data_IF_829462472725
#
_entry.id   IF_829462472725
#
_cell.length_a   1.000
_cell.length_b   1.000
_cell.length_c   1.000
_cell.angle_alpha   90.00
_cell.angle_beta   90.00
_cell.angle_gamma   90.00
#
_symmetry.space_group_name_H-M   'P 1'
#
loop_
_entity.id
_entity.type
_entity.pdbx_description
1 polymer ?
#
# COMPACT_ATOMS: atom_id res chain seq x y z
N UNK A 1 -2.47 -85.94 -55.26
CA UNK A 1 -1.18 -85.46 -53.78
C UNK A 1 -2.12 -85.38 -52.25
N UNK A 2 -2.24 -86.00 -51.44
CA UNK A 2 -1.83 -86.02 -49.71
C UNK A 2 -2.00 -84.93 -49.37
N UNK A 3 -2.61 -84.80 -48.11
CA UNK A 3 -3.10 -85.95 -47.19
C UNK A 3 -4.10 -85.44 -46.36
N UNK A 4 -4.38 -86.37 -45.48
CA UNK A 4 -5.07 -86.42 -44.45
C UNK A 4 -5.58 -85.87 -42.77
N UNK A 5 -6.65 -85.78 -42.56
CA UNK A 5 -7.07 -84.96 -41.37
C UNK A 5 -6.65 -85.95 -39.94
N UNK A 6 -6.60 -85.22 -39.20
CA UNK A 6 -6.80 -85.41 -37.37
C UNK A 6 -6.57 -86.37 -36.68
N UNK A 7 -5.50 -86.29 -35.47
CA UNK A 7 -6.25 -86.93 -34.44
C UNK A 7 -5.46 -86.44 -33.09
N UNK A 8 -6.65 -86.24 -32.10
CA UNK A 8 -6.50 -85.81 -30.72
C UNK A 8 -4.92 -86.87 -29.94
N UNK A 9 -4.51 -85.67 -29.34
CA UNK A 9 -4.11 -86.19 -27.87
C UNK A 9 -3.88 -84.73 -26.91
N UNK A 10 -4.47 -84.50 -25.39
CA UNK A 10 -4.10 -85.45 -25.03
C UNK A 10 -4.77 -85.00 -23.54
N UNK A 11 -5.54 -85.17 -22.69
CA UNK A 11 -6.60 -84.46 -21.63
C UNK A 11 -5.13 -84.68 -20.36
N UNK A 12 -3.95 -84.82 -20.31
CA UNK A 12 -3.45 -84.90 -19.21
C UNK A 12 -1.93 -84.33 -18.97
N UNK A 13 -1.83 -83.51 -20.67
CA UNK A 13 -0.22 -82.93 -20.14
C UNK A 13 -1.12 -81.25 -19.32
N UNK A 14 -1.92 -80.71 -19.21
CA UNK A 14 -2.05 -79.50 -18.42
C UNK A 14 -2.68 -79.68 -17.06
N UNK A 15 -2.11 -80.95 -16.23
CA UNK A 15 -2.52 -81.35 -14.73
C UNK A 15 -0.88 -80.93 -14.05
N UNK A 16 -0.17 -80.52 -14.61
CA UNK A 16 1.77 -81.03 -13.78
C UNK A 16 1.91 -79.43 -13.63
N UNK A 17 1.51 -78.11 -14.18
CA UNK A 17 2.10 -76.73 -13.94
C UNK A 17 1.18 -75.97 -13.39
N UNK A 18 0.37 -76.38 -12.50
CA UNK A 18 -0.89 -75.52 -11.62
C UNK A 18 -0.78 -75.69 -10.00
N UNK A 19 0.57 -76.36 -9.23
CA UNK A 19 0.26 -76.59 -7.95
C UNK A 19 1.82 -76.11 -7.23
N UNK A 20 2.71 -75.67 -8.12
CA UNK A 20 3.57 -74.20 -6.97
C UNK A 20 3.53 -73.04 -7.50
N UNK A 21 2.06 -72.66 -7.23
CA UNK A 21 2.20 -70.81 -7.26
C UNK A 21 1.41 -70.48 -5.56
N UNK A 22 1.52 -71.59 -4.74
CA UNK A 22 0.52 -71.36 -3.69
C UNK A 22 1.97 -71.54 -2.37
N UNK A 23 2.62 -70.34 -1.44
CA UNK A 23 3.50 -70.74 -0.60
C UNK A 23 4.82 -70.34 -1.15
N UNK A 24 5.02 -69.33 -1.31
CA UNK A 24 6.25 -68.55 -0.83
C UNK A 24 6.18 -67.15 -1.59
N UNK A 25 6.37 -66.42 -0.74
CA UNK A 25 6.14 -64.75 -0.56
C UNK A 25 4.78 -63.92 -1.06
N UNK A 26 4.11 -63.75 -0.03
CA UNK A 26 4.15 -63.20 1.03
C UNK A 26 5.38 -61.96 1.72
N UNK A 27 4.82 -60.78 1.00
CA UNK A 27 5.54 -60.02 1.16
C UNK A 27 5.66 -58.66 -0.17
N UNK A 28 5.06 -58.18 -1.03
CA UNK A 28 4.73 -56.89 -1.24
C UNK A 28 3.84 -56.29 -1.96
N UNK A 29 2.44 -57.03 -1.41
CA UNK A 29 1.42 -55.78 -0.88
C UNK A 29 1.08 -54.81 0.23
N UNK A 30 1.76 -53.77 0.41
CA UNK A 30 1.43 -52.25 0.94
C UNK A 30 1.84 -51.39 0.45
N UNK A 31 3.14 -51.15 -0.32
CA UNK A 31 3.60 -49.81 -0.87
C UNK A 31 2.86 -49.07 -1.86
N UNK A 32 2.63 -49.74 -2.69
CA UNK A 32 1.52 -49.06 -3.72
C UNK A 32 0.21 -48.47 -3.46
N UNK A 33 -0.41 -48.36 -2.70
CA UNK A 33 -1.53 -47.87 -2.25
C UNK A 33 -1.68 -46.58 -1.59
N UNK A 34 -0.50 -46.10 -0.74
CA UNK A 34 -0.51 -45.20 -0.10
C UNK A 34 -0.61 -43.45 -0.81
N UNK A 35 0.17 -43.94 -1.88
CA UNK A 35 0.49 -42.71 -3.13
C UNK A 35 -0.88 -42.50 -3.46
N UNK A 36 -1.39 -43.31 -4.09
CA UNK A 36 -2.76 -42.91 -4.75
C UNK A 36 -3.89 -42.78 -3.91
N UNK A 37 -4.25 -42.98 -2.95
CA UNK A 37 -5.20 -42.86 -1.61
C UNK A 37 -5.14 -41.13 -1.17
N UNK A 38 -3.29 -40.72 -0.76
CA UNK A 38 -3.01 -40.08 -0.04
C UNK A 38 -3.19 -38.20 -1.00
N UNK A 39 -2.74 -38.80 -2.68
CA UNK A 39 -3.17 -37.72 -3.50
C UNK A 39 -4.14 -37.45 -3.72
N UNK A 40 -5.34 -38.46 -3.75
CA UNK A 40 -7.00 -38.30 -4.01
C UNK A 40 -7.08 -37.54 -2.55
N UNK A 41 -7.60 -37.93 -1.95
CA UNK A 41 -7.52 -37.42 -0.47
C UNK A 41 -6.90 -35.26 -0.65
N UNK A 42 -5.74 -35.81 -0.35
CA UNK A 42 -4.98 -34.10 -0.68
C UNK A 42 -5.97 -33.43 -2.06
N UNK A 43 -6.21 -33.69 -2.99
CA UNK A 43 -6.65 -32.78 -3.92
C UNK A 43 -7.78 -32.63 -3.59
N UNK A 44 -8.64 -33.76 -2.78
CA UNK A 44 -10.04 -33.60 -2.32
C UNK A 44 -9.98 -32.26 -1.33
N UNK A 45 -9.22 -32.39 0.10
CA UNK A 45 -8.90 -31.58 0.59
C UNK A 45 -8.93 -30.22 0.35
N UNK A 46 -7.59 -30.17 -0.87
CA UNK A 46 -7.39 -29.05 -1.54
C UNK A 46 -8.16 -28.94 -2.46
N UNK A 47 -9.45 -29.25 -2.98
CA UNK A 47 -10.48 -28.72 -3.06
C UNK A 47 -11.68 -28.30 -1.96
N UNK A 48 -11.90 -28.99 -1.18
CA UNK A 48 -12.74 -27.96 -0.27
C UNK A 48 -12.00 -27.35 0.20
N UNK A 49 -10.68 -27.31 0.56
CA UNK A 49 -10.20 -25.61 1.05
C UNK A 49 -10.49 -24.55 -0.22
N UNK A 50 -10.40 -25.09 -1.15
CA UNK A 50 -10.37 -24.18 -2.30
C UNK A 50 -11.73 -23.65 -2.67
N UNK A 51 -12.97 -24.50 -2.08
CA UNK A 51 -14.25 -24.07 -2.09
C UNK A 51 -14.91 -23.70 -0.97
N UNK A 52 -13.98 -23.05 0.15
CA UNK A 52 -14.06 -22.75 1.48
C UNK A 52 -13.50 -21.08 1.50
N UNK A 53 -13.05 -20.72 -0.01
CA UNK A 53 -12.64 -19.38 0.00
C UNK A 53 -13.60 -19.04 -1.49
N UNK A 54 -14.40 -19.82 -1.72
CA UNK A 54 -15.65 -19.43 -3.00
C UNK A 54 -16.61 -18.92 -2.33
N UNK A 55 -16.80 -17.27 -1.82
CA UNK A 55 -17.99 -16.58 -2.01
C UNK A 55 -18.05 -16.32 -0.36
N UNK A 56 -17.64 -14.87 -0.34
CA UNK A 56 -18.05 -14.47 1.16
C UNK A 56 -19.06 -13.36 0.64
N UNK A 57 -20.24 -13.84 1.32
CA UNK A 57 -21.66 -13.36 1.23
C UNK A 57 -21.50 -11.81 1.14
N UNK A 58 -21.34 -10.69 0.31
CA UNK A 58 -21.26 -9.48 0.57
C UNK A 58 -22.47 -8.82 1.38
N UNK A 59 -22.31 -9.22 2.70
CA UNK A 59 -22.69 -9.09 3.51
C UNK A 59 -22.92 -7.16 3.76
N UNK A 60 -24.09 -6.54 3.51
CA UNK A 60 -23.71 -5.13 3.70
C UNK A 60 -24.02 -4.44 5.13
N UNK A 61 -23.92 -5.26 5.88
CA UNK A 61 -24.24 -5.60 7.76
C UNK A 61 -22.87 -5.27 8.21
N UNK A 62 -21.87 -5.96 7.88
CA UNK A 62 -20.96 -5.84 8.78
C UNK A 62 -20.45 -4.58 8.90
N UNK A 63 -19.60 -4.79 10.27
CA UNK A 63 -19.37 -3.36 11.42
C UNK A 63 -18.03 -2.78 10.70
N UNK A 64 -18.02 -1.33 10.83
CA UNK A 64 -16.68 -0.75 9.77
C UNK A 64 -15.87 -0.52 10.79
N UNK A 65 -16.60 -0.26 12.49
CA UNK A 65 -15.52 -0.14 13.46
C UNK A 65 -15.69 -0.80 14.07
N UNK A 66 -14.66 -1.04 15.20
CA UNK A 66 -14.99 -2.10 16.41
C UNK A 66 -14.14 -1.56 17.46
N UNK A 67 -14.30 -1.90 18.41
CA UNK A 67 -13.81 -1.55 19.91
C UNK A 67 -11.85 -1.82 19.76
N UNK A 68 -11.51 -1.14 19.92
CA UNK A 68 -10.07 -1.66 20.02
C UNK A 68 -9.33 -1.29 21.65
N UNK A 69 -8.67 -2.07 21.94
CA UNK A 69 -7.52 -1.53 23.11
C UNK A 69 -6.68 -1.67 22.72
N UNK A 70 -6.13 -0.03 23.19
CA UNK A 70 -4.21 -0.21 23.50
C UNK A 70 -3.87 -0.25 24.70
N UNK A 71 -2.90 -0.61 24.89
CA UNK A 71 -2.16 -0.70 26.01
C UNK A 71 -0.42 -0.89 25.80
N UNK A 72 -0.06 0.61 26.75
CA UNK A 72 1.24 1.12 26.70
C UNK A 72 1.14 2.23 26.94
N UNK A 73 2.63 3.07 26.64
CA UNK A 73 2.44 4.65 26.35
C UNK A 73 2.16 4.66 24.38
N UNK A 74 1.29 5.12 24.37
CA UNK A 74 1.08 6.43 23.33
C UNK A 74 2.48 7.08 22.29
N UNK A 75 2.47 6.59 21.05
CA UNK A 75 3.78 7.26 20.34
C UNK A 75 3.71 8.70 20.21
N UNK A 76 4.42 9.98 20.08
CA UNK A 76 3.93 11.28 19.80
C UNK A 76 3.44 11.42 18.02
N UNK A 77 3.14 12.34 17.70
CA UNK A 77 2.36 12.85 16.67
C UNK A 77 3.52 12.47 15.49
N UNK A 78 2.88 12.65 14.54
CA UNK A 78 4.06 12.63 13.63
C UNK A 78 4.71 13.92 12.80
N UNK A 79 5.24 14.35 12.76
CA UNK A 79 5.60 15.92 12.23
C UNK A 79 5.40 16.14 10.79
N UNK A 80 5.75 14.93 10.26
CA UNK A 80 5.47 14.66 8.69
C UNK A 80 6.79 14.13 8.01
N UNK A 81 6.66 13.33 7.14
CA UNK A 81 8.43 13.12 6.55
C UNK A 81 9.24 14.48 6.05
N UNK A 82 8.99 15.66 5.68
CA UNK A 82 10.60 16.24 6.04
C UNK A 82 10.02 17.30 7.05
N UNK A 83 11.06 17.38 8.02
CA UNK A 83 11.30 17.86 9.38
C UNK A 83 12.06 17.12 10.21
N UNK A 84 12.05 18.12 11.74
CA UNK A 84 12.95 17.11 12.23
C UNK A 84 12.75 15.95 12.42
N UNK A 85 14.02 15.17 12.98
CA UNK A 85 13.98 13.60 12.87
C UNK A 85 12.70 13.20 14.12
N UNK A 86 11.96 12.48 13.66
CA UNK A 86 11.12 11.79 14.16
C UNK A 86 11.45 11.06 15.68
N UNK A 87 10.73 11.62 16.51
CA UNK A 87 10.90 11.98 17.95
C UNK A 87 10.31 10.24 18.69
N UNK A 88 9.72 9.68 17.82
CA UNK A 88 9.06 8.31 17.97
C UNK A 88 10.20 7.50 17.37
N UNK A 89 11.35 7.31 16.70
CA UNK A 89 12.12 6.26 16.09
C UNK A 89 12.81 6.17 17.64
N UNK A 90 12.95 4.63 18.27
CA UNK A 90 13.62 4.08 19.31
C UNK A 90 12.82 3.89 20.46
N UNK A 91 11.77 4.91 20.49
CA UNK A 91 10.55 4.45 21.32
C UNK A 91 9.88 3.17 21.34
N UNK A 92 9.45 2.38 22.33
CA UNK A 92 8.86 1.61 22.08
C UNK A 92 7.43 1.20 21.54
N UNK A 93 7.20 1.06 20.64
CA UNK A 93 5.27 0.96 20.27
C UNK A 93 4.33 0.36 20.82
N UNK A 94 3.37 0.64 21.60
CA UNK A 94 2.35 0.34 22.48
C UNK A 94 1.33 -1.06 21.95
N UNK A 95 1.15 -1.70 22.48
CA UNK A 95 0.54 -3.22 21.71
C UNK A 95 -1.07 -2.09 21.24
N UNK A 96 -1.49 -3.26 20.41
CA UNK A 96 -2.79 -3.22 20.04
C UNK A 96 -3.73 -4.25 20.18
N UNK A 97 -5.10 -4.31 20.15
CA UNK A 97 -6.33 -5.46 20.03
C UNK A 97 -7.05 -4.73 19.04
N UNK A 98 -7.79 -5.28 18.14
CA UNK A 98 -8.93 -4.95 17.83
C UNK A 98 -9.31 -6.61 17.14
N UNK A 99 -10.29 -6.44 16.18
CA UNK A 99 -11.18 -7.32 14.99
C UNK A 99 -11.10 -6.98 13.64
N UNK A 100 -10.78 -8.04 12.91
CA UNK A 100 -11.01 -7.85 11.41
C UNK A 100 -12.99 -7.72 10.75
N UNK A 101 -13.21 -7.56 9.69
CA UNK A 101 -14.50 -7.36 9.27
C UNK A 101 -15.22 -8.41 9.79
N UNK A 102 -14.72 -10.09 9.81
CA UNK A 102 -15.67 -11.51 10.30
C UNK A 102 -15.45 -11.41 11.82
N UNK A 103 -15.31 -10.35 12.55
CA UNK A 103 -15.45 -10.48 13.77
C UNK A 103 -14.02 -11.16 14.69
N UNK A 104 -13.24 -11.26 13.87
CA UNK A 104 -12.11 -12.17 14.37
C UNK A 104 -11.13 -11.53 15.50
N UNK A 105 -10.50 -11.64 16.40
CA UNK A 105 -9.64 -10.75 17.08
C UNK A 105 -8.70 -10.77 16.35
N UNK A 106 -7.51 -9.75 16.34
CA UNK A 106 -6.41 -9.62 16.11
C UNK A 106 -5.75 -8.84 17.38
N UNK A 107 -4.56 -9.88 17.81
CA UNK A 107 -3.36 -8.64 18.66
C UNK A 107 -2.21 -8.40 17.75
N UNK A 108 -1.87 -7.28 17.93
CA UNK A 108 -0.41 -7.00 17.52
C UNK A 108 0.39 -6.05 18.87
N UNK A 109 1.07 -7.44 19.03
CA UNK A 109 2.25 -7.01 19.81
C UNK A 109 3.52 -6.92 19.64
N UNK A 110 3.54 -5.94 19.76
CA UNK A 110 5.50 -4.83 19.41
C UNK A 110 6.28 -5.99 20.31
N UNK A 111 7.40 -6.78 20.17
CA UNK A 111 8.83 -6.84 21.15
C UNK A 111 8.18 -8.26 21.16
N UNK A 112 7.75 -9.21 20.44
CA UNK A 112 7.67 -10.33 19.99
C UNK A 112 8.92 -11.73 19.24
N UNK A 113 9.62 -10.88 18.56
CA UNK A 113 11.12 -11.07 17.79
C UNK A 113 10.53 -11.03 16.54
N UNK A 114 9.45 -10.56 16.12
CA UNK A 114 9.35 -10.54 14.77
C UNK A 114 8.89 -9.13 14.40
N UNK A 115 9.57 -8.09 13.29
CA UNK A 115 9.62 -6.70 12.70
C UNK A 115 8.15 -6.74 12.45
N UNK A 116 8.12 -5.80 12.10
CA UNK A 116 6.25 -4.97 11.86
C UNK A 116 6.54 -3.77 11.00
N UNK A 117 5.54 -4.43 9.88
CA UNK A 117 5.02 -2.82 9.20
C UNK A 117 3.74 -2.59 9.53
N UNK A 118 3.37 -1.34 10.15
CA UNK A 118 1.64 -1.12 10.39
C UNK A 118 1.36 -0.08 9.46
N UNK A 119 0.45 -0.13 8.53
CA UNK A 119 0.39 0.49 7.49
C UNK A 119 -1.45 1.02 7.97
N UNK A 120 -1.46 2.27 7.95
CA UNK A 120 -2.71 3.37 8.54
C UNK A 120 -3.65 3.57 7.20
N UNK A 121 -5.23 2.76 6.97
CA UNK A 121 -5.87 3.66 5.90
C UNK A 121 -6.90 3.89 5.67
N UNK A 122 -8.06 5.09 5.55
CA UNK A 122 -8.93 5.72 5.35
C UNK A 122 -9.45 5.33 4.07
N UNK A 123 -10.60 4.66 4.05
CA UNK A 123 -11.05 3.96 2.65
C UNK A 123 -11.63 5.34 1.48
N UNK A 124 -12.13 6.30 2.47
CA UNK A 124 -12.15 7.79 1.55
C UNK A 124 -11.02 8.73 1.23
N UNK A 125 -10.07 8.21 1.55
CA UNK A 125 -8.81 9.09 1.54
C UNK A 125 -8.51 8.62 -0.35
N UNK A 126 -8.12 9.35 -1.01
CA UNK A 126 -7.57 9.22 -2.24
C UNK A 126 -6.13 8.69 -2.30
N UNK A 127 -5.20 9.08 -1.72
CA UNK A 127 -4.08 8.26 -1.44
C UNK A 127 -4.02 7.11 -0.98
N UNK A 128 -4.92 6.84 -0.17
CA UNK A 128 -5.04 5.86 0.20
C UNK A 128 -5.44 4.45 -0.84
N UNK A 129 -6.46 4.97 -1.56
CA UNK A 129 -7.43 4.18 -2.56
C UNK A 129 -6.29 3.58 -3.77
N UNK A 130 -5.45 5.00 -4.12
CA UNK A 130 -3.94 4.65 -4.82
C UNK A 130 -3.27 3.76 -4.42
N UNK A 131 -2.82 3.90 -3.58
CA UNK A 131 -1.99 3.31 -2.61
C UNK A 131 -2.26 1.57 -2.24
N UNK A 132 -3.00 1.33 -1.51
CA UNK A 132 -3.28 -0.27 -1.20
C UNK A 132 -3.78 -1.09 -2.58
N UNK A 133 -4.17 -0.34 -3.37
CA UNK A 133 -4.25 -1.59 -4.65
C UNK A 133 -2.78 -1.71 -5.14
N UNK A 134 -1.75 -1.03 -5.42
CA UNK A 134 -0.65 -1.06 -5.72
C UNK A 134 -0.12 -1.75 -4.61
N UNK A 135 0.49 -1.74 -3.62
CA UNK A 135 0.83 -2.90 -2.66
C UNK A 135 0.02 -4.37 -2.48
N UNK A 136 -1.25 -4.17 -3.02
CA UNK A 136 -1.69 -5.58 -3.24
C UNK A 136 -1.27 -6.43 -4.34
N UNK A 137 -0.99 -5.78 -5.76
CA UNK A 137 -0.21 -6.13 -6.60
C UNK A 137 1.09 -6.67 -6.64
N UNK A 138 1.86 -5.63 -5.94
CA UNK A 138 3.13 -5.79 -5.26
C UNK A 138 3.26 -7.38 -4.15
N UNK A 139 2.11 -7.53 -3.89
CA UNK A 139 2.07 -8.85 -2.82
C UNK A 139 1.81 -10.38 -3.92
N UNK A 140 1.26 -10.00 -4.58
CA UNK A 140 0.75 -11.16 -5.80
C UNK A 140 2.06 -12.10 -6.20
N UNK A 141 3.39 -10.97 -6.43
CA UNK A 141 4.56 -11.02 -7.15
C UNK A 141 5.80 -10.73 -6.57
N UNK A 142 5.41 -10.64 -4.79
CA UNK A 142 6.71 -10.86 -3.92
C UNK A 142 6.11 -11.20 -2.36
N UNK A 143 7.13 -12.09 -1.96
CA UNK A 143 6.54 -12.57 -0.41
C UNK A 143 7.18 -11.24 0.40
N UNK A 144 6.81 -11.54 1.58
CA UNK A 144 7.07 -10.67 3.09
C UNK A 144 7.79 -11.51 3.32
N UNK A 145 9.04 -10.90 4.16
CA UNK A 145 10.17 -11.79 4.77
C UNK A 145 9.44 -12.37 5.90
N UNK A 146 9.81 -13.98 6.40
CA UNK A 146 8.90 -14.50 6.77
C UNK A 146 9.44 -14.22 8.41
N UNK A 147 10.08 -13.32 8.90
CA UNK A 147 10.53 -12.71 9.88
C UNK A 147 9.86 -11.37 10.25
N UNK A 148 8.80 -10.84 9.18
CA UNK A 148 8.27 -9.51 9.72
C UNK A 148 6.80 -10.18 9.41
N UNK A 149 5.61 -9.73 10.15
CA UNK A 149 4.13 -9.20 10.29
C UNK A 149 3.96 -8.01 9.33
N UNK A 150 3.04 -8.04 8.78
CA UNK A 150 2.45 -6.67 7.94
C UNK A 150 0.92 -6.48 8.04
N UNK A 151 0.35 -5.95 8.72
CA UNK A 151 -0.76 -4.94 9.52
C UNK A 151 -1.87 -3.99 8.55
N UNK A 152 -3.20 -4.25 8.09
CA UNK A 152 -3.73 -3.06 7.92
C UNK A 152 -4.22 -3.05 8.99
N UNK A 153 -4.42 -1.58 9.42
CA UNK A 153 -5.42 -0.62 10.39
C UNK A 153 -6.46 0.09 9.87
N UNK A 154 -7.17 -0.52 9.39
CA UNK A 154 -8.24 0.35 9.21
C UNK A 154 -9.09 1.35 9.21
N UNK A 155 -8.74 2.86 9.43
CA UNK A 155 -9.56 3.97 10.49
C UNK A 155 -9.72 5.40 9.70
N UNK A 156 -10.19 5.99 10.71
CA UNK A 156 -10.49 7.12 10.11
C UNK A 156 -12.05 6.76 9.20
N UNK A 157 -12.91 5.97 9.95
CA UNK A 157 -14.18 5.82 9.65
C UNK A 157 -14.95 6.96 9.76
N UNK A 158 -15.74 7.32 8.28
CA UNK A 158 -16.61 8.52 8.26
C UNK A 158 -17.73 8.18 7.29
N UNK A 159 -18.85 7.72 7.98
CA UNK A 159 -20.01 7.49 6.96
C UNK A 159 -20.64 8.55 5.94
N UNK A 160 -20.47 10.03 6.63
CA UNK A 160 -20.67 10.96 5.96
C UNK A 160 -19.49 10.82 4.34
N UNK A 161 -18.51 10.58 4.07
CA UNK A 161 -17.72 10.37 3.37
C UNK A 161 -17.51 9.43 3.12
N UNK A 162 -18.07 8.53 3.37
CA UNK A 162 -18.14 6.81 2.29
C UNK A 162 -18.83 6.40 1.22
N UNK A 163 -17.62 6.78 -0.15
CA UNK A 163 -18.25 6.51 -1.36
C UNK A 163 -18.27 4.90 -0.98
N UNK A 164 -17.75 4.07 -0.35
CA UNK A 164 -17.35 2.89 -0.09
C UNK A 164 -16.94 2.34 1.21
N UNK A 165 -18.13 1.14 1.84
CA UNK A 165 -17.77 0.82 3.17
C UNK A 165 -16.35 0.24 3.24
N UNK A 166 -15.41 0.53 4.44
CA UNK A 166 -13.82 -0.04 4.35
C UNK A 166 -14.48 -1.78 3.92
N UNK A 167 -15.10 -2.37 5.03
CA UNK A 167 -15.36 -3.93 4.37
C UNK A 167 -15.17 -4.03 2.76
N UNK A 168 -15.65 -3.20 2.37
CA UNK A 168 -16.15 -3.75 0.60
C UNK A 168 -15.31 -3.42 0.42
N UNK A 169 -14.46 -2.19 0.44
CA UNK A 169 -13.15 -1.65 -0.46
C UNK A 169 -11.71 -2.40 -0.53
N UNK A 170 -11.66 -3.37 1.02
CA UNK A 170 -10.42 -4.19 0.88
C UNK A 170 -10.46 -5.38 0.45
N UNK A 171 -12.05 -5.95 0.65
CA UNK A 171 -12.51 -7.14 0.19
C UNK A 171 -12.47 -6.50 -1.92
N UNK A 172 -12.46 -5.55 -2.13
CA UNK A 172 -13.00 -5.36 -3.83
C UNK A 172 -11.22 -4.85 -4.03
N UNK A 173 -10.19 -4.39 -3.17
CA UNK A 173 -8.81 -4.48 -3.23
C UNK A 173 -8.40 -5.85 -3.54
N UNK A 174 -8.87 -6.88 -2.55
CA UNK A 174 -8.26 -8.02 -2.68
C UNK A 174 -6.83 -8.32 -1.70
N UNK A 175 -6.95 -7.17 -0.54
CA UNK A 175 -5.91 -7.20 0.84
C UNK A 175 -5.42 -8.40 1.02
N UNK A 176 -4.46 -9.18 1.08
CA UNK A 176 -4.10 -10.56 1.52
C UNK A 176 -3.96 -10.27 3.18
N UNK A 177 -3.55 -9.29 3.57
CA UNK A 177 -3.31 -9.74 4.72
C UNK A 177 -4.32 -8.80 6.07
N UNK A 178 -3.65 -9.11 7.23
CA UNK A 178 -4.29 -9.45 8.21
C UNK A 178 -4.64 -7.83 8.65
N UNK A 179 -5.92 -7.57 8.63
CA UNK A 179 -6.77 -5.92 8.71
C UNK A 179 -7.17 -6.10 10.38
N UNK A 180 -7.28 -4.90 10.87
CA UNK A 180 -7.62 -4.55 12.08
C UNK A 180 -8.67 -3.18 12.23
N UNK A 181 -10.09 -3.51 12.45
CA UNK A 181 -10.80 -2.07 12.48
C UNK A 181 -9.87 -1.10 13.75
N UNK A 182 -9.88 -0.56 13.60
CA UNK A 182 -9.73 0.89 15.00
C UNK A 182 -11.58 1.03 15.37
N UNK A 183 -11.35 1.86 16.40
CA UNK A 183 -12.63 2.54 16.92
C UNK A 183 -13.17 3.59 16.20
N UNK A 184 -13.96 3.91 16.53
CA UNK A 184 -14.91 5.20 16.20
C UNK A 184 -14.27 6.49 16.84
N UNK A 185 -13.24 6.47 17.34
CA UNK A 185 -12.67 7.46 17.87
C UNK A 185 -11.01 7.39 17.61
N UNK A 186 -10.91 6.85 16.20
CA UNK A 186 -9.22 6.19 16.33
C UNK A 186 -8.40 5.98 17.41
N UNK A 187 -8.56 5.53 18.03
CA UNK A 187 -7.84 4.58 19.09
C UNK A 187 -6.72 4.33 18.96
N UNK A 188 -6.63 3.75 17.85
CA UNK A 188 -5.41 3.08 17.23
C UNK A 188 -4.07 3.77 16.38
N UNK A 189 -4.91 4.40 15.63
CA UNK A 189 -4.03 5.81 15.22
C UNK A 189 -3.49 6.49 15.54
N UNK A 190 -5.04 7.33 16.83
CA UNK A 190 -4.30 8.19 17.88
C UNK A 190 -2.68 8.01 18.62
N UNK A 191 -2.65 6.62 18.89
CA UNK A 191 -1.86 5.95 20.15
C UNK A 191 -0.41 5.93 19.19
N UNK A 192 -0.82 5.91 18.10
CA UNK A 192 0.67 5.70 16.82
C UNK A 192 1.07 6.70 16.37
N UNK A 193 0.39 7.96 16.88
CA UNK A 193 1.04 9.23 16.46
C UNK A 193 0.42 9.45 15.05
N UNK A 194 -0.61 8.88 14.68
CA UNK A 194 -0.88 9.24 12.95
C UNK A 194 -1.34 10.47 12.61
N UNK A 195 -1.05 11.56 11.64
CA UNK A 195 -1.15 12.97 11.11
C UNK A 195 -1.49 13.21 9.94
N UNK A 196 -1.32 11.72 9.29
CA UNK A 196 -1.88 11.85 7.68
C UNK A 196 -2.24 10.15 6.83
N UNK A 197 -2.53 10.57 5.75
CA UNK A 197 -3.01 8.95 5.27
C UNK A 197 -2.50 8.75 4.03
N UNK A 198 -1.99 7.84 3.40
CA UNK A 198 -1.89 6.45 4.55
C UNK A 198 -0.29 6.54 5.32
N UNK A 199 -0.81 6.24 6.35
CA UNK A 199 0.65 6.35 7.50
C UNK A 199 1.12 4.91 7.87
N UNK A 200 2.08 4.60 7.39
CA UNK A 200 2.94 3.89 7.82
C UNK A 200 4.11 3.75 9.26
N UNK A 201 4.23 2.63 10.14
CA UNK A 201 5.09 2.61 11.16
C UNK A 201 6.03 1.11 10.99
N UNK A 202 7.28 1.26 11.16
CA UNK A 202 8.07 0.04 11.22
C UNK A 202 8.34 -0.07 12.43
N UNK A 203 8.51 -1.40 12.63
CA UNK A 203 9.08 -1.98 14.21
C UNK A 203 9.96 -2.96 14.04
N UNK A 204 10.94 -3.02 14.69
CA UNK A 204 12.34 -3.99 15.16
C UNK A 204 11.37 -5.10 16.14
N UNK A 205 12.12 -6.30 16.35
CA UNK A 205 11.39 -7.47 16.62
C UNK A 205 11.44 -6.96 18.72
N UNK A 206 12.16 -5.85 18.78
CA UNK A 206 11.93 -5.36 20.10
C UNK A 206 10.71 -4.67 20.66
N UNK A 207 9.98 -4.24 19.64
CA UNK A 207 9.37 -3.81 19.58
C UNK A 207 9.59 -1.76 19.38
N UNK A 208 10.57 -1.48 19.20
CA UNK A 208 10.77 0.10 19.23
C UNK A 208 10.79 0.22 17.59
N UNK A 209 9.95 1.31 17.44
CA UNK A 209 9.93 2.10 16.36
C UNK A 209 11.25 2.40 15.63
N UNK A 210 11.31 1.94 14.74
CA UNK A 210 12.75 1.92 13.46
C UNK A 210 11.97 3.27 12.47
N UNK A 211 10.76 3.79 11.90
CA UNK A 211 11.00 4.46 11.15
C UNK A 211 8.99 5.06 10.98
N UNK A 212 8.81 6.02 10.56
CA UNK A 212 7.28 6.31 9.93
C UNK A 212 7.20 7.05 9.30
N UNK A 213 6.03 7.31 8.28
CA UNK A 213 6.50 8.01 7.32
C UNK A 213 4.46 8.23 6.84
N UNK A 214 4.07 9.20 6.19
CA UNK A 214 2.79 9.74 5.88
C UNK A 214 3.01 10.08 4.45
N UNK A 215 1.69 9.38 3.58
CA UNK A 215 1.42 9.89 2.42
C UNK A 215 2.07 8.55 1.39
N UNK A 216 1.70 8.69 -0.04
CA UNK A 216 2.01 7.24 -0.89
C UNK A 216 3.12 7.01 -0.84
N UNK A 217 3.61 5.72 -0.77
CA UNK A 217 5.04 5.08 -1.02
C UNK A 217 4.79 4.45 -2.59
N UNK A 218 6.50 4.72 -3.27
CA UNK A 218 6.59 4.46 -3.68
C UNK A 218 7.34 2.98 -3.75
N UNK A 219 7.04 1.72 -4.76
CA UNK A 219 7.65 0.48 -4.14
C UNK A 219 8.90 -0.17 -3.82
N UNK A 220 9.75 0.83 -4.16
CA UNK A 220 11.17 0.97 -3.01
C UNK A 220 10.95 1.15 -1.74
N UNK A 221 10.47 2.31 -1.68
CA UNK A 221 10.01 2.70 -0.29
C UNK A 221 9.70 1.19 0.37
N UNK A 222 8.75 0.19 0.25
CA UNK A 222 7.81 -0.22 0.20
C UNK A 222 8.66 -1.50 0.99
N UNK A 223 9.96 -2.04 -0.21
CA UNK A 223 10.58 -2.54 -0.05
C UNK A 223 11.26 -2.13 1.17
N UNK A 224 11.78 -1.10 1.01
CA UNK A 224 12.72 -0.62 1.92
C UNK A 224 12.28 -0.84 3.47
N UNK A 225 11.00 -0.61 3.97
CA UNK A 225 9.84 -0.57 4.83
C UNK A 225 10.38 -2.24 5.87
N UNK A 226 9.84 -2.89 4.67
CA UNK A 226 9.87 -4.46 4.81
C UNK A 226 11.45 -5.29 4.85
N UNK A 227 12.24 -4.40 4.03
CA UNK A 227 13.65 -5.00 4.84
C UNK A 227 14.22 -4.15 5.94
N UNK A 228 13.71 -3.05 6.54
CA UNK A 228 14.20 -2.01 7.60
C UNK A 228 13.58 -3.25 9.39
N UNK A 229 12.04 -3.73 8.85
CA UNK A 229 11.51 -4.57 9.51
C UNK A 229 12.19 -5.78 10.05
N UNK A 230 12.75 -6.55 8.51
CA UNK A 230 13.56 -7.72 8.82
C UNK A 230 14.91 -7.79 9.47
N UNK A 231 15.61 -6.55 9.32
CA UNK A 231 16.74 -6.48 9.72
C UNK A 231 16.91 -6.33 11.29
N UNK A 232 15.93 -5.29 11.56
CA UNK A 232 15.47 -4.77 13.08
C UNK A 232 16.50 -3.63 13.32
N UNK A 233 17.82 -2.92 11.80
CA UNK A 233 18.48 -2.17 12.25
C UNK A 233 18.58 -1.55 10.72
N UNK A 234 18.48 -0.16 10.94
CA UNK A 234 18.32 0.68 9.72
C UNK A 234 18.30 1.95 10.05
N UNK A 235 19.05 2.60 9.34
CA UNK A 235 18.82 4.32 9.20
C UNK A 235 17.75 4.73 8.19
N UNK A 236 16.28 5.49 9.14
CA UNK A 236 15.74 5.97 8.66
C UNK A 236 16.01 7.63 7.73
N UNK A 237 16.63 7.93 7.46
CA UNK A 237 17.19 8.92 6.83
C UNK A 237 16.34 8.51 5.44
N UNK A 238 16.18 7.71 4.71
CA UNK A 238 15.86 7.40 3.58
C UNK A 238 14.56 6.94 3.23
N UNK A 239 13.57 7.18 4.46
CA UNK A 239 12.41 7.11 4.42
C UNK A 239 11.28 8.50 4.39
N UNK A 240 12.20 9.68 3.99
CA UNK A 240 11.53 10.86 3.76
C UNK A 240 12.15 11.95 3.26
N UNK A 241 13.63 11.35 2.27
CA UNK A 241 14.01 12.06 1.48
C UNK A 241 14.84 11.34 0.76
N UNK A 242 14.67 11.87 -0.69
CA UNK A 242 15.09 11.49 -2.09
C UNK A 242 16.96 11.85 -1.46
N UNK A 243 17.70 10.45 -1.52
CA UNK A 243 18.74 10.43 -1.77
C UNK A 243 19.52 9.29 -1.52
N UNK A 244 19.95 8.94 -2.77
CA UNK A 244 21.39 7.72 -2.88
C UNK A 244 22.61 7.97 -2.31
N UNK A 245 23.05 7.58 -1.25
CA UNK A 245 24.66 7.82 -1.15
C UNK A 245 25.19 8.04 -1.59
N UNK A 246 25.83 8.92 -2.10
CA UNK A 246 27.07 9.37 -1.11
C UNK A 246 27.76 11.01 -2.36
N UNK A 247 28.16 11.43 -1.21
CA UNK A 247 29.68 12.67 -1.61
C UNK A 247 29.09 14.05 -2.21
N UNK A 248 29.54 15.05 -1.95
CA UNK A 248 30.60 16.20 -1.68
C UNK A 248 29.40 16.91 -0.71
N UNK A 249 29.64 18.13 0.47
CA UNK A 249 29.42 18.80 0.78
C UNK A 249 29.71 20.20 0.19
N UNK A 250 28.98 20.63 -0.86
CA UNK A 250 28.99 21.95 -1.27
C UNK A 250 27.68 22.20 -1.78
N UNK A 251 27.77 23.85 -1.68
CA UNK A 251 26.52 24.54 -2.29
C UNK A 251 25.44 24.23 -2.21
N UNK A 252 24.46 25.24 -1.64
CA UNK A 252 23.06 26.14 -1.72
C UNK A 252 22.97 26.14 -3.05
N UNK A 253 22.09 26.05 -3.91
CA UNK A 253 21.47 26.90 -5.12
C UNK A 253 20.59 26.01 -5.75
N UNK A 254 19.09 26.66 -5.83
CA UNK A 254 18.25 25.84 -6.80
C UNK A 254 18.74 25.53 -7.53
N UNK A 255 18.17 24.38 -8.33
CA UNK A 255 18.87 23.79 -9.55
C UNK A 255 17.67 23.59 -10.25
N UNK A 256 18.45 24.68 -11.76
CA UNK A 256 17.35 24.78 -12.84
C UNK A 256 16.97 23.21 -13.79
N UNK A 257 16.84 22.56 -13.34
CA UNK A 257 15.83 21.13 -13.99
C UNK A 257 14.48 21.00 -14.62
N UNK A 258 14.78 21.09 -15.88
CA UNK A 258 13.39 21.13 -16.49
C UNK A 258 12.39 20.21 -16.09
N UNK A 259 11.30 20.24 -16.16
CA UNK A 259 10.60 19.10 -16.00
C UNK A 259 9.32 19.98 -14.95
N UNK A 260 8.44 19.25 -14.16
CA UNK A 260 7.58 19.58 -13.34
C UNK A 260 7.73 18.63 -11.90
N UNK A 261 7.72 19.79 -10.87
CA UNK A 261 8.57 19.87 -9.42
C UNK A 261 7.25 19.86 -8.57
N UNK A 262 7.23 18.54 -7.76
CA UNK A 262 6.72 19.19 -6.35
C UNK A 262 7.37 19.72 -5.57
N UNK A 263 7.15 20.98 -4.75
CA UNK A 263 8.30 21.70 -4.53
C UNK A 263 7.49 21.97 -2.52
N UNK A 264 7.89 22.92 -1.68
CA UNK A 264 7.09 23.13 -0.78
C UNK A 264 6.57 24.53 -0.92
N UNK A 265 5.77 24.91 0.46
CA UNK A 265 5.52 26.03 0.09
C UNK A 265 6.16 27.27 0.25
N UNK A 266 7.12 27.36 0.64
CA UNK A 266 8.24 28.33 1.06
C UNK A 266 9.12 28.26 -0.06
N UNK A 267 9.60 26.80 -0.87
CA UNK A 267 10.28 26.99 -2.15
C UNK A 267 9.67 27.63 -2.75
N UNK A 268 8.24 27.08 -2.98
CA UNK A 268 7.45 27.56 -4.09
C UNK A 268 7.06 29.39 -4.13
N UNK A 269 6.80 29.86 -2.97
CA UNK A 269 7.07 31.56 -2.14
C UNK A 269 8.27 32.21 -2.87
N UNK A 270 9.74 31.57 -2.98
CA UNK A 270 11.10 31.64 -3.41
C UNK A 270 10.98 31.67 -4.19
N UNK A 271 10.20 30.81 -5.44
CA UNK A 271 10.20 30.92 -6.99
C UNK A 271 9.54 32.32 -7.21
N UNK A 272 7.96 32.40 -7.00
CA UNK A 272 7.54 33.70 -6.69
C UNK A 272 8.26 35.28 -6.46
N UNK A 273 8.94 35.40 -5.17
CA UNK A 273 9.78 36.27 -4.95
C UNK A 273 10.69 36.82 -5.91
N UNK A 274 11.28 35.42 -6.83
CA UNK A 274 12.35 35.83 -7.50
C UNK A 274 11.49 36.41 -8.85
N UNK A 275 10.15 35.89 -9.17
CA UNK A 275 9.79 36.87 -9.92
C UNK A 275 10.65 36.86 -11.71
N UNK A 276 10.96 35.16 -11.55
CA UNK A 276 11.33 34.91 -13.06
C UNK A 276 10.71 35.63 -14.15
N UNK A 277 11.47 35.46 -15.46
CA UNK A 277 10.77 36.22 -16.48
C UNK A 277 9.55 35.38 -17.02
N UNK A 278 8.31 36.08 -17.42
CA UNK A 278 7.06 35.28 -17.21
C UNK A 278 6.58 34.39 -16.48
N UNK A 279 6.72 34.06 -15.32
CA UNK A 279 5.93 33.28 -14.38
C UNK A 279 4.54 33.68 -14.07
N UNK A 280 3.77 32.48 -14.06
CA UNK A 280 2.07 32.96 -13.97
C UNK A 280 1.93 31.47 -12.96
N UNK A 281 1.39 32.16 -11.97
CA UNK A 281 0.56 31.68 -10.71
C UNK A 281 -0.51 31.34 -11.19
N UNK A 282 -0.76 29.84 -11.35
CA UNK A 282 -2.12 29.06 -11.47
C UNK A 282 -2.57 28.58 -10.21
N UNK A 283 -4.07 28.79 -10.36
CA UNK A 283 -4.92 28.22 -9.46
C UNK A 283 -5.84 27.50 -10.21
N UNK A 284 -5.97 26.34 -9.74
CA UNK A 284 -7.20 25.35 -10.43
C UNK A 284 -8.28 24.93 -9.70
N UNK A 285 -8.65 26.05 -8.57
CA UNK A 285 -9.65 25.77 -7.99
C UNK A 285 -11.26 26.36 -8.50
N UNK A 286 -12.29 26.15 -8.24
CA UNK A 286 -13.02 26.84 -8.41
C UNK A 286 -13.30 28.34 -7.97
N UNK A 287 -13.74 29.32 -8.91
CA UNK A 287 -14.13 30.33 -9.12
C UNK A 287 -14.44 31.04 -7.30
N UNK A 288 -15.74 30.36 -6.52
CA UNK A 288 -15.48 30.58 -5.42
C UNK A 288 -14.94 29.90 -4.07
N UNK A 289 -13.79 29.26 -4.64
CA UNK A 289 -12.84 28.80 -3.45
C UNK A 289 -11.51 29.91 -3.66
N UNK A 290 -11.52 30.89 -5.07
CA UNK A 290 -10.41 31.69 -5.68
C UNK A 290 -10.63 32.70 -5.22
N UNK A 291 -12.05 33.33 -5.15
CA UNK A 291 -13.02 34.56 -4.16
C UNK A 291 -12.44 34.74 -2.43
N UNK A 292 -12.85 33.56 -1.76
CA UNK A 292 -12.90 33.39 -0.63
C UNK A 292 -11.22 33.41 -0.09
N UNK A 293 -10.01 33.16 -0.40
CA UNK A 293 -8.82 33.32 -0.76
C UNK A 293 -7.76 32.88 -1.49
N UNK A 294 -6.90 33.99 -2.18
CA UNK A 294 -5.59 33.21 -3.07
C UNK A 294 -4.54 33.29 -2.97
N UNK A 295 -3.58 33.02 -3.70
CA UNK A 295 -2.61 33.82 -4.19
C UNK A 295 -2.71 34.84 -4.93
N UNK A 296 -1.44 35.99 -4.60
CA UNK A 296 -1.14 36.86 -5.39
C UNK A 296 -0.96 37.08 -6.66
N UNK A 297 -1.81 37.45 -7.25
CA UNK A 297 -1.94 37.74 -9.07
C UNK A 297 -1.87 35.77 -9.73
N UNK A 298 -2.65 35.22 -9.14
CA UNK A 298 -2.69 34.23 -9.43
C UNK A 298 -3.70 34.11 -10.75
N UNK A 299 -3.54 33.34 -11.97
CA UNK A 299 -4.78 33.37 -12.85
C UNK A 299 -5.66 31.80 -12.58
N UNK A 300 -6.94 31.91 -12.79
CA UNK A 300 -8.17 30.76 -12.49
C UNK A 300 -7.46 30.34 -13.46
N UNK A 301 -7.86 28.74 -13.31
CA UNK A 301 -8.31 27.87 -14.44
C UNK A 301 -8.99 26.50 -13.77
N UNK A 302 -10.74 26.99 -13.51
CA UNK A 302 -11.11 25.78 -12.99
C UNK A 302 -11.02 24.36 -13.31
N UNK A 303 -10.59 23.18 -12.70
CA UNK A 303 -10.24 21.27 -12.77
C UNK A 303 -11.81 21.14 -13.24
N UNK A 304 -12.66 22.05 -12.58
CA UNK A 304 -14.19 20.98 -13.12
C UNK A 304 -14.48 21.30 -14.28
N UNK A 305 -13.87 22.61 -15.09
CA UNK A 305 -14.69 22.47 -16.32
C UNK A 305 -14.56 21.78 -17.40
N UNK A 306 -15.10 21.42 -18.04
CA UNK A 306 -15.14 20.05 -19.37
C UNK A 306 -14.25 20.82 -20.12
N UNK A 307 -13.57 22.16 -20.35
CA UNK A 307 -12.20 22.68 -21.13
C UNK A 307 -11.06 22.64 -20.28
N UNK A 308 -11.16 22.13 -19.39
CA UNK A 308 -9.84 22.24 -18.24
C UNK A 308 -8.55 22.15 -19.28
N UNK A 309 -8.52 20.45 -19.99
CA UNK A 309 -7.72 20.00 -20.34
C UNK A 309 -7.39 20.92 -21.58
N UNK A 310 -7.91 21.62 -22.23
CA UNK A 310 -7.59 22.17 -23.75
C UNK A 310 -7.35 23.85 -23.11
N UNK A 311 -7.77 23.99 -22.30
CA UNK A 311 -7.02 25.20 -21.57
C UNK A 311 -5.26 25.39 -21.21
N UNK A 312 -5.09 24.05 -20.59
CA UNK A 312 -3.70 24.01 -20.07
C UNK A 312 -2.80 23.65 -21.14
N UNK A 313 -3.57 23.08 -22.39
CA UNK A 313 -2.99 22.21 -23.50
C UNK A 313 -2.66 23.76 -24.59
N UNK A 314 -3.50 24.99 -24.34
CA UNK A 314 -3.11 26.44 -24.71
C UNK A 314 -1.93 27.30 -24.11
N UNK A 315 -1.53 26.53 -23.00
CA UNK A 315 -0.50 27.44 -22.19
C UNK A 315 1.27 27.45 -22.88
N UNK A 316 1.46 28.25 -22.59
CA UNK A 316 3.09 28.25 -23.15
C UNK A 316 3.98 27.65 -22.25
N UNK A 317 4.58 26.56 -22.97
CA UNK A 317 5.15 25.31 -22.22
C UNK A 317 6.41 25.82 -21.76
N UNK A 318 7.08 26.72 -22.41
CA UNK A 318 8.85 27.44 -22.29
C UNK A 318 8.28 28.40 -21.45
N UNK A 319 7.05 28.75 -20.48
CA UNK A 319 7.71 29.49 -19.57
C UNK A 319 7.37 28.78 -18.15
N UNK A 320 8.01 29.46 -16.82
CA UNK A 320 7.49 28.83 -15.68
C UNK A 320 6.48 29.00 -15.28
N UNK A 321 5.60 28.29 -14.58
CA UNK A 321 4.58 28.11 -13.75
C UNK A 321 4.72 27.89 -12.18
N UNK A 322 3.77 28.48 -11.06
CA UNK A 322 4.00 27.67 -9.64
C UNK A 322 2.14 27.57 -9.68
N UNK A 323 2.00 26.00 -9.21
CA UNK A 323 0.65 25.49 -9.99
C UNK A 323 -0.16 25.20 -8.57
N UNK A 324 -1.05 25.32 -8.01
CA UNK A 324 -1.50 24.80 -6.96
C UNK A 324 -2.92 24.56 -7.03
N UNK A 325 -3.74 24.16 -5.80
CA UNK A 325 -5.06 23.74 -5.90
C UNK A 325 -5.39 24.00 -4.26
N UNK A 326 -6.60 23.33 -3.67
CA UNK A 326 -7.01 23.15 -2.18
C UNK A 326 -5.92 22.70 -1.34
N UNK A 327 -5.83 21.44 -1.94
CA UNK A 327 -4.92 20.20 -0.71
C UNK A 327 -3.85 19.76 -1.74
N UNK A 328 -3.66 19.88 -2.85
CA UNK A 328 -2.56 19.15 -3.38
C UNK A 328 -3.16 18.44 -5.09
N UNK A 329 -4.79 17.83 -4.55
CA UNK A 329 -4.89 16.84 -5.11
C UNK A 329 -5.44 17.14 -6.80
N UNK A 330 -6.09 17.75 -7.30
CA UNK A 330 -6.66 18.73 -8.07
C UNK A 330 -4.67 18.67 -8.75
N UNK A 331 -3.87 19.44 -8.59
CA UNK A 331 -2.67 20.26 -8.73
C UNK A 331 -1.78 18.87 -9.44
N UNK A 332 -1.76 17.79 -8.26
CA UNK A 332 -1.40 16.31 -9.03
C UNK A 332 -1.41 16.04 -10.55
N UNK A 333 -3.43 16.23 -10.67
CA UNK A 333 -3.50 15.32 -11.97
C UNK A 333 -3.31 16.41 -12.61
N UNK A 334 -3.24 18.01 -12.90
CA UNK A 334 -2.93 18.92 -13.65
C UNK A 334 -1.68 18.97 -13.97
N UNK A 335 -0.65 18.82 -12.90
CA UNK A 335 0.71 18.52 -13.09
C UNK A 335 1.32 17.42 -13.75
N UNK A 336 0.96 16.16 -13.33
CA UNK A 336 0.91 15.05 -14.55
C UNK A 336 0.78 15.24 -16.47
N UNK A 337 -0.39 16.23 -16.23
CA UNK A 337 -1.07 16.62 -17.68
C UNK A 337 0.17 17.76 -18.41
N UNK A 338 0.65 18.53 -17.75
CA UNK A 338 1.74 18.99 -17.85
C UNK A 338 2.37 18.62 -18.17
N UNK A 339 3.11 17.09 -17.59
CA UNK A 339 4.18 16.41 -17.81
C UNK A 339 4.46 15.92 -18.91
N UNK A 340 2.91 15.42 -19.60
CA UNK A 340 2.77 15.01 -20.53
C UNK A 340 2.82 15.67 -21.92
N UNK A 341 2.53 16.64 -21.16
CA UNK A 341 2.45 18.20 -22.66
C UNK A 341 3.86 18.45 -22.78
N UNK A 342 4.78 18.23 -21.99
CA UNK A 342 6.59 18.85 -21.79
C UNK A 342 6.33 19.83 -21.37
N UNK A 343 6.04 20.33 -20.39
CA UNK A 343 5.78 21.95 -19.78
C UNK A 343 7.60 21.60 -19.53
N UNK A 344 8.60 22.75 -19.39
CA UNK A 344 9.54 23.12 -19.39
C UNK A 344 9.93 23.41 -17.97
N UNK A 345 9.26 23.89 -16.91
CA UNK A 345 9.17 24.99 -15.53
C UNK A 345 7.94 25.20 -15.37
N UNK A 346 7.61 23.69 -13.86
CA UNK A 346 6.09 24.08 -13.47
C UNK A 346 6.30 23.71 -12.21
N UNK A 347 5.92 24.39 -10.79
CA UNK A 347 6.21 24.37 -9.72
C UNK A 347 4.73 23.90 -8.78
N UNK A 348 4.79 22.52 -8.69
CA UNK A 348 3.39 22.12 -7.94
C UNK A 348 3.75 22.69 -6.57
N UNK A 349 2.67 23.17 -5.90
CA UNK A 349 2.72 23.55 -4.44
C UNK A 349 2.62 22.10 -3.57
N UNK A 350 3.14 21.71 -2.55
CA UNK A 350 3.45 20.53 -1.65
C UNK A 350 1.65 21.35 -0.66
N UNK A 351 0.74 19.99 -0.88
CA UNK A 351 -0.32 20.41 0.23
C UNK A 351 -1.61 21.73 -0.48
N UNK A 352 -0.53 21.76 -1.54
CA UNK A 352 -2.08 23.35 -2.19
C UNK A 352 -2.13 24.70 -1.35
N UNK A 353 -2.86 25.32 -1.32
CA UNK A 353 -3.34 26.99 -0.55
C UNK A 353 -3.68 26.35 0.81
N UNK A 354 -3.82 25.37 1.39
CA UNK A 354 -3.77 24.42 2.81
C UNK A 354 -2.51 24.46 2.97
N UNK A 355 -1.32 23.90 2.34
CA UNK A 355 -0.43 24.22 2.77
C UNK A 355 0.10 25.14 3.05
N UNK A 356 0.01 26.20 1.96
CA UNK A 356 0.43 27.37 1.75
C UNK A 356 -0.32 28.68 3.26
N UNK A 357 -1.54 28.02 3.12
CA UNK A 357 -1.46 28.70 4.80
C UNK A 357 -0.95 28.24 5.67
N UNK A 358 -0.97 26.91 5.83
CA UNK A 358 -0.10 26.30 7.02
C UNK A 358 1.02 26.73 7.20
N UNK A 359 1.71 26.91 6.81
CA UNK A 359 3.21 27.50 6.47
C UNK A 359 3.16 29.01 6.61
N UNK A 360 2.04 29.94 6.66
CA UNK A 360 1.94 31.39 7.56
C UNK A 360 2.29 32.13 6.11
N UNK A 361 2.05 31.75 4.71
CA UNK A 361 2.43 32.76 3.73
C UNK A 361 1.66 33.28 3.22
N UNK A 362 1.63 34.48 2.79
CA UNK A 362 0.72 35.67 2.49
C UNK A 362 -0.06 35.45 0.80
N UNK A 363 -1.51 36.20 1.32
CA UNK A 363 -2.30 35.55 0.41
C UNK A 363 -3.57 36.60 0.29
N UNK A 364 -4.44 37.23 -0.64
CA UNK A 364 -5.30 37.59 -0.62
C UNK A 364 -6.69 37.65 -0.36
#
# INVERSE_FOLDING_TARGET
MSNRPGRKMGRQQQMAARRDVKAAKADSSRLTWWIGGGVAVAVAVALAVALAVGGGDKNTNVKQVAFAEVSGSGLPLFEGNSGPADTAVGQPAPTFRGSNFDDERIEVTPGDGRGKVVGFFAHWCPHCQAELPRLTDWLDDNEVPDNVDVYAVSTGYDEGRAVVKPSVWFDDVGWPLPVVRDSDRNDIANAYGLSGYPFFVVLDGQGNVLGRASGELDMTQWATLLQLAASGTGDTSNLGSDEVTELDESAAAATDEPGVQLVSPEDAAAVIEAAPAGLVVLDIRTPEEYDEVHLADATLVDFYEDDFADRIGELDRDLPYVLYCNSGNRSADAAQLMRDLEFSEVYEVDGGIQGWLGAGLPVV
#
